data_IF_728537737270
#
_entry.id   IF_728537737270
#
_cell.length_a   1.000
_cell.length_b   1.000
_cell.length_c   1.000
_cell.angle_alpha   90.00
_cell.angle_beta   90.00
_cell.angle_gamma   90.00
#
_symmetry.space_group_name_H-M   'P 1'
#
loop_
_entity.id
_entity.type
_entity.pdbx_description
1 polymer ?
#
# COMPACT_ATOMS: atom_id res chain seq x y z
N UNK A 1 64.80 50.01 -8.81
CA UNK A 1 64.47 50.59 -10.81
C UNK A 1 63.36 50.28 -10.95
N UNK A 2 62.32 50.76 -11.62
CA UNK A 2 61.65 50.75 -12.95
C UNK A 2 61.07 49.93 -13.42
N UNK A 3 59.59 49.97 -13.30
CA UNK A 3 58.73 50.90 -14.38
C UNK A 3 58.37 49.49 -15.20
N UNK A 4 57.31 49.39 -15.68
CA UNK A 4 55.95 50.27 -16.02
C UNK A 4 55.16 49.93 -17.08
N UNK A 5 53.78 49.17 -16.83
CA UNK A 5 52.98 50.02 -18.17
C UNK A 5 52.40 48.91 -18.77
N UNK A 6 51.16 48.92 -18.92
CA UNK A 6 49.99 49.39 -19.20
C UNK A 6 48.47 48.59 -19.31
N UNK A 7 47.44 48.33 -19.11
CA UNK A 7 46.42 48.96 -19.22
C UNK A 7 45.68 48.69 -20.40
N UNK A 8 44.43 48.26 -20.50
CA UNK A 8 43.80 48.16 -21.71
C UNK A 8 43.40 46.87 -21.92
N UNK A 9 42.16 46.47 -22.40
CA UNK A 9 40.40 46.83 -22.61
C UNK A 9 39.47 46.18 -22.35
N UNK A 10 38.49 46.63 -21.52
CA UNK A 10 36.88 46.46 -21.46
C UNK A 10 36.65 45.81 -22.89
N UNK A 11 35.59 45.20 -22.54
CA UNK A 11 34.28 44.61 -23.83
C UNK A 11 33.63 43.98 -23.96
N UNK A 12 32.23 43.84 -23.84
CA UNK A 12 31.67 42.78 -24.32
C UNK A 12 31.57 41.73 -23.92
N UNK A 13 30.32 40.70 -23.92
CA UNK A 13 29.15 41.25 -23.92
C UNK A 13 27.97 40.40 -22.92
N UNK A 14 26.91 41.22 -22.85
CA UNK A 14 25.84 40.06 -22.39
C UNK A 14 25.47 39.12 -23.68
N UNK A 15 25.27 38.11 -23.33
CA UNK A 15 24.28 36.95 -23.67
C UNK A 15 24.67 35.17 -23.40
N UNK A 16 24.02 35.36 -21.78
CA UNK A 16 24.10 33.96 -21.63
C UNK A 16 22.82 34.08 -20.42
N UNK A 17 21.92 34.52 -21.03
CA UNK A 17 20.47 34.46 -20.02
C UNK A 17 19.30 33.95 -20.74
N UNK A 18 19.68 32.69 -21.17
CA UNK A 18 18.53 32.05 -22.50
C UNK A 18 18.15 30.48 -22.44
N UNK A 19 19.09 29.77 -21.44
CA UNK A 19 19.39 28.45 -22.09
C UNK A 19 19.32 27.69 -20.50
N UNK A 20 18.64 28.03 -19.99
CA UNK A 20 18.48 26.93 -18.43
C UNK A 20 16.91 27.23 -17.76
N UNK A 21 15.89 27.71 -18.77
CA UNK A 21 14.57 27.66 -18.40
C UNK A 21 14.08 26.87 -19.19
N UNK A 22 13.98 26.22 -20.59
CA UNK A 22 13.95 25.30 -21.69
C UNK A 22 14.24 23.91 -20.70
N UNK A 23 15.19 23.34 -20.25
CA UNK A 23 15.78 21.91 -19.53
C UNK A 23 15.13 21.71 -18.63
N UNK A 24 14.38 22.36 -17.52
CA UNK A 24 13.59 22.20 -16.17
C UNK A 24 11.61 21.64 -16.47
N UNK A 25 11.69 22.42 -17.90
CA UNK A 25 10.41 22.18 -18.32
C UNK A 25 9.86 20.85 -19.03
N UNK A 26 11.00 20.57 -19.64
CA UNK A 26 10.99 18.76 -19.92
C UNK A 26 11.21 17.63 -19.17
N UNK A 27 11.99 17.69 -18.03
CA UNK A 27 12.16 16.41 -16.87
C UNK A 27 10.88 16.42 -16.23
N UNK A 28 9.95 17.55 -15.50
CA UNK A 28 8.78 17.40 -15.15
C UNK A 28 7.82 16.95 -15.91
N UNK A 29 7.82 16.95 -17.51
CA UNK A 29 6.53 16.52 -18.29
C UNK A 29 7.08 15.02 -18.62
N UNK A 30 8.15 14.45 -18.29
CA UNK A 30 8.56 13.54 -18.57
C UNK A 30 8.61 12.36 -17.21
N UNK A 31 8.49 13.08 -16.28
CA UNK A 31 8.22 12.49 -15.19
C UNK A 31 7.46 12.08 -14.74
N UNK A 32 5.87 13.13 -14.66
CA UNK A 32 4.41 13.17 -14.95
C UNK A 32 3.90 12.08 -15.82
N UNK A 33 4.58 11.51 -17.30
CA UNK A 33 4.30 10.95 -18.22
C UNK A 33 4.84 9.28 -17.47
N UNK A 34 5.65 9.05 -17.26
CA UNK A 34 6.22 8.02 -16.58
C UNK A 34 5.34 7.18 -15.20
N UNK A 35 4.67 8.28 -14.55
CA UNK A 35 4.02 7.83 -13.54
C UNK A 35 2.58 7.22 -14.05
N UNK A 36 2.24 7.21 -15.61
CA UNK A 36 0.84 6.44 -16.19
C UNK A 36 1.53 4.66 -16.45
N UNK A 37 2.49 3.98 -15.29
CA UNK A 37 3.03 3.16 -15.78
C UNK A 37 1.48 1.83 -15.70
N UNK A 38 0.80 1.69 -16.52
CA UNK A 38 0.14 0.34 -17.03
C UNK A 38 -1.22 -0.18 -15.55
N UNK A 39 -1.70 0.98 -15.38
CA UNK A 39 -2.98 0.21 -14.09
C UNK A 39 -3.28 -1.17 -15.15
N UNK A 40 -2.99 -1.94 -14.06
CA UNK A 40 -3.47 -3.24 -14.79
C UNK A 40 -4.99 -3.44 -15.35
N UNK A 41 -5.75 -3.86 -16.56
CA UNK A 41 -6.77 -3.55 -16.44
C UNK A 41 -7.89 -4.97 -15.42
N UNK A 42 -8.32 -3.84 -14.27
CA UNK A 42 -8.73 -4.63 -13.41
C UNK A 42 -10.17 -4.41 -13.48
N UNK A 43 -11.26 -5.27 -13.23
CA UNK A 43 -12.78 -5.10 -13.22
C UNK A 43 -13.19 -4.53 -12.20
N UNK A 44 -14.17 -3.93 -12.68
CA UNK A 44 -14.85 -3.21 -11.88
C UNK A 44 -15.41 -3.35 -11.14
N UNK A 45 -15.49 -3.24 -9.56
CA UNK A 45 -15.72 -3.78 -8.46
C UNK A 45 -16.74 -2.86 -7.83
N UNK A 46 -17.98 -2.84 -7.35
CA UNK A 46 -18.72 -2.22 -6.80
C UNK A 46 -18.57 -2.06 -5.03
N UNK A 47 -17.91 -0.69 -5.01
CA UNK A 47 -17.80 0.05 -3.62
C UNK A 47 -19.44 0.48 -3.08
N UNK A 48 -19.04 0.00 -1.38
CA UNK A 48 -20.41 0.52 -0.86
C UNK A 48 -20.79 1.95 -1.02
N UNK A 49 -22.01 2.68 -0.45
CA UNK A 49 -22.32 4.19 -0.45
C UNK A 49 -21.68 4.65 0.58
N UNK A 50 -21.75 3.97 1.90
CA UNK A 50 -21.33 4.85 2.59
C UNK A 50 -20.10 5.35 2.71
N UNK A 51 -19.91 6.58 2.94
CA UNK A 51 -18.38 7.45 2.62
C UNK A 51 -17.17 6.54 3.76
N UNK A 52 -16.04 6.65 3.25
CA UNK A 52 -15.05 5.97 3.54
C UNK A 52 -14.13 6.05 2.83
N UNK A 53 -12.81 5.20 3.24
CA UNK A 53 -11.49 4.89 2.57
C UNK A 53 -11.69 3.30 2.44
N UNK A 54 -12.11 2.99 1.27
CA UNK A 54 -11.74 1.03 0.79
C UNK A 54 -10.37 0.83 0.34
N UNK A 55 -10.36 -0.33 0.53
CA UNK A 55 -9.50 -1.55 -0.46
C UNK A 55 -9.82 -2.35 -1.19
N UNK A 56 -9.38 -2.71 -2.57
CA UNK A 56 -9.91 -3.72 -3.33
C UNK A 56 -9.04 -4.50 -2.99
N UNK A 57 -8.70 -5.42 -3.09
CA UNK A 57 -7.89 -6.90 -3.51
C UNK A 57 -8.51 -7.41 -4.16
N UNK A 58 -7.59 -7.17 -5.21
CA UNK A 58 -7.76 -8.27 -6.18
C UNK A 58 -6.76 -9.61 -6.74
N UNK A 59 -7.78 -10.62 -6.43
CA UNK A 59 -7.01 -11.67 -6.25
C UNK A 59 -7.16 -12.66 -7.13
N UNK A 60 -5.97 -13.77 -7.58
CA UNK A 60 -6.69 -15.25 -8.30
C UNK A 60 -8.17 -16.14 -8.10
N UNK A 61 -8.19 -15.79 -6.76
CA UNK A 61 -9.90 -16.34 -6.39
C UNK A 61 -10.75 -15.32 -6.17
N UNK A 62 -10.80 -13.99 -6.97
CA UNK A 62 -11.84 -13.29 -6.31
C UNK A 62 -11.25 -11.86 -5.77
N UNK A 63 -12.27 -11.15 -5.90
CA UNK A 63 -12.09 -9.62 -5.20
C UNK A 63 -12.54 -9.65 -3.55
N UNK A 64 -11.90 -9.02 -2.81
CA UNK A 64 -12.25 -8.51 -1.36
C UNK A 64 -12.22 -7.01 -1.19
N UNK A 65 -13.42 -6.36 -0.74
CA UNK A 65 -13.48 -5.22 -0.37
C UNK A 65 -13.65 -5.14 1.25
N UNK A 66 -12.24 -4.41 1.60
CA UNK A 66 -12.03 -3.81 2.93
C UNK A 66 -12.09 -2.10 2.82
N UNK A 67 -13.34 -1.84 4.05
CA UNK A 67 -13.00 -0.26 4.49
C UNK A 67 -11.95 -0.34 5.69
N UNK A 68 -11.19 0.87 5.35
CA UNK A 68 -10.21 1.19 6.18
C UNK A 68 -10.60 1.67 7.15
N UNK A 69 -9.73 1.96 8.38
CA UNK A 69 -9.95 2.58 9.95
C UNK A 69 -9.19 3.50 9.60
N UNK A 70 -9.47 4.82 9.20
CA UNK A 70 -8.65 5.70 9.56
C UNK A 70 -8.37 6.60 10.53
N UNK A 71 -9.49 6.63 11.43
CA UNK A 71 -9.58 7.18 12.92
C UNK A 71 -8.84 5.99 13.89
N UNK A 72 -8.87 5.09 14.12
CA UNK A 72 -8.47 3.86 14.60
C UNK A 72 -6.99 3.31 14.41
N UNK A 73 -6.49 3.64 13.52
CA UNK A 73 -5.52 3.28 12.73
C UNK A 73 -4.84 4.15 11.70
N UNK A 74 -4.65 5.27 12.10
CA UNK A 74 -4.37 6.31 10.43
C UNK A 74 -2.70 5.96 10.29
N UNK A 75 -1.96 5.68 11.33
CA UNK A 75 -0.15 5.58 10.65
C UNK A 75 -0.41 4.01 9.89
N UNK A 76 -1.37 3.36 10.80
CA UNK A 76 -0.92 1.62 9.57
C UNK A 76 -2.16 2.20 8.25
N UNK A 77 -2.93 2.88 8.37
CA UNK A 77 -3.91 2.91 6.91
C UNK A 77 -2.93 3.47 6.21
N UNK A 78 -2.32 4.83 6.38
CA UNK A 78 -1.35 5.39 5.43
C UNK A 78 -0.09 4.92 5.22
N UNK A 79 0.39 3.56 5.85
CA UNK A 79 1.35 2.79 5.61
C UNK A 79 0.74 2.19 4.16
N UNK A 80 -0.18 1.55 4.75
CA UNK A 80 -1.19 0.75 4.21
C UNK A 80 -1.54 0.90 2.19
N UNK A 81 -2.18 2.19 2.27
CA UNK A 81 -2.53 3.26 0.94
C UNK A 81 -0.79 3.35 0.53
N UNK A 82 -0.24 3.69 1.05
CA UNK A 82 1.15 3.95 0.64
C UNK A 82 1.90 2.95 -0.24
N UNK A 83 1.33 1.75 0.39
CA UNK A 83 2.28 0.45 -0.35
C UNK A 83 1.57 -0.03 -1.36
N UNK A 84 0.39 -0.03 -1.58
CA UNK A 84 -0.82 -0.01 -1.85
C UNK A 84 -0.42 0.34 -3.40
N UNK A 85 -0.69 1.91 -3.36
CA UNK A 85 -0.25 2.65 -4.48
C UNK A 85 1.25 3.22 -4.90
N UNK A 86 1.76 2.29 -4.10
CA UNK A 86 3.31 2.63 -4.79
C UNK A 86 4.01 4.24 -4.33
N UNK A 87 2.89 5.59 -3.30
CA UNK A 87 3.71 6.55 -2.98
C UNK A 87 4.31 6.49 -1.87
N UNK A 88 4.66 5.01 -1.23
CA UNK A 88 5.47 5.34 -0.23
C UNK A 88 6.58 4.23 -0.73
N UNK A 89 7.85 4.48 -0.28
CA UNK A 89 8.87 4.05 -0.70
C UNK A 89 9.05 2.69 -0.41
N UNK A 90 9.91 1.56 -0.69
CA UNK A 90 9.81 0.49 0.28
C UNK A 90 11.36 -0.66 -0.45
N UNK A 91 11.91 -1.44 0.15
CA UNK A 91 12.93 -1.91 -0.62
C UNK A 91 13.12 -3.50 -0.60
N UNK A 92 13.03 -3.41 -2.04
CA UNK A 92 12.99 -5.05 -2.31
C UNK A 92 13.61 -6.50 -1.76
N UNK A 93 13.36 -6.63 -1.02
CA UNK A 93 14.34 -7.62 0.05
C UNK A 93 15.48 -8.28 -0.95
N UNK A 94 14.92 -8.65 -2.26
CA UNK A 94 15.49 -9.77 -2.94
C UNK A 94 16.96 -8.90 -4.06
N UNK A 95 16.26 -7.65 -4.17
CA UNK A 95 17.59 -7.28 -5.21
C UNK A 95 18.24 -5.76 -3.64
N UNK A 96 17.75 -5.57 -2.75
CA UNK A 96 18.06 -4.12 -1.95
C UNK A 96 18.06 -3.22 -2.60
N UNK A 97 16.89 -2.56 -3.63
CA UNK A 97 16.65 -1.84 -4.25
C UNK A 97 15.97 -0.71 -3.76
N UNK A 98 15.52 0.83 -3.84
CA UNK A 98 14.63 1.35 -3.38
C UNK A 98 13.52 1.70 -4.35
N UNK A 99 12.30 0.79 -3.85
CA UNK A 99 11.79 1.19 -4.95
C UNK A 99 9.96 2.27 -4.86
N UNK A 100 9.53 2.63 -5.91
CA UNK A 100 8.54 3.71 -5.33
C UNK A 100 7.13 2.99 -6.54
N UNK A 101 6.81 1.82 -6.41
CA UNK A 101 5.92 1.14 -7.22
C UNK A 101 4.68 0.42 -6.46
N UNK A 102 3.81 0.33 -6.64
CA UNK A 102 2.85 -0.48 -5.74
C UNK A 102 3.76 -1.74 -5.25
N UNK A 103 4.11 -2.28 -3.80
CA UNK A 103 3.95 -3.18 -3.32
C UNK A 103 3.42 -4.52 -3.31
N UNK A 104 2.18 -4.12 -2.89
CA UNK A 104 1.33 -5.45 -3.24
C UNK A 104 1.05 -6.20 -4.62
N UNK A 105 1.11 -5.76 -5.60
CA UNK A 105 1.12 -5.76 -7.08
C UNK A 105 1.68 -7.49 -7.31
N UNK A 106 1.65 -8.52 -7.80
CA UNK A 106 2.26 -9.75 -7.80
C UNK A 106 2.38 -10.45 -6.56
N UNK A 107 2.59 -10.03 -5.42
CA UNK A 107 2.06 -10.78 -3.93
C UNK A 107 1.25 -11.93 -3.71
N UNK A 108 1.56 -12.77 -2.83
CA UNK A 108 0.57 -13.89 -2.53
C UNK A 108 0.28 -13.99 -0.98
N UNK A 109 -1.00 -15.00 -0.94
CA UNK A 109 -1.27 -15.08 0.41
C UNK A 109 -0.79 -16.38 0.50
N UNK A 110 0.30 -15.92 1.00
CA UNK A 110 1.74 -17.01 1.67
C UNK A 110 1.48 -18.12 2.73
N UNK A 111 0.43 -17.60 3.75
CA UNK A 111 0.24 -18.61 4.52
C UNK A 111 -1.23 -18.22 4.92
N UNK A 112 -2.04 -19.80 4.93
CA UNK A 112 -3.65 -19.81 4.86
C UNK A 112 -3.51 -20.74 6.23
N UNK A 113 -4.64 -20.31 6.73
CA UNK A 113 -5.26 -21.18 7.69
C UNK A 113 -6.82 -21.34 8.35
N UNK A 114 -7.51 -22.34 7.94
CA UNK A 114 -9.65 -22.48 7.72
C UNK A 114 -9.20 -22.13 9.36
N UNK A 115 -10.40 -21.37 9.29
CA UNK A 115 -11.16 -21.16 10.85
C UNK A 115 -9.76 -20.15 11.48
N UNK A 116 -8.88 -19.70 10.93
CA UNK A 116 -8.00 -19.10 11.74
C UNK A 116 -7.82 -17.01 10.56
N UNK A 117 -6.94 -16.98 9.66
CA UNK A 117 -7.26 -16.19 8.58
C UNK A 117 -6.12 -16.62 7.65
N UNK A 118 -6.05 -15.50 6.50
CA UNK A 118 -5.15 -15.55 5.44
C UNK A 118 -4.36 -14.42 5.42
N UNK A 119 -3.00 -14.61 5.36
CA UNK A 119 -1.33 -13.70 5.39
C UNK A 119 -1.20 -13.31 4.17
N UNK A 120 -0.93 -12.06 3.73
CA UNK A 120 -0.09 -11.88 2.58
C UNK A 120 0.77 -10.59 2.71
N UNK A 121 0.99 -9.79 1.48
CA UNK A 121 1.47 -8.77 1.60
C UNK A 121 2.89 -8.69 1.66
N UNK A 122 3.47 -9.50 1.23
CA UNK A 122 4.88 -10.15 1.54
C UNK A 122 5.63 -10.04 0.17
N UNK A 123 6.79 -9.45 -0.26
CA UNK A 123 7.61 -9.10 -1.49
C UNK A 123 8.10 -10.07 -1.37
N UNK A 124 8.85 -11.12 -0.35
CA UNK A 124 9.99 -12.16 -0.18
C UNK A 124 9.02 -13.30 -1.38
N UNK A 125 7.62 -13.00 -0.64
CA UNK A 125 6.53 -14.27 -0.52
C UNK A 125 6.99 -15.52 0.19
N UNK A 126 7.78 -15.39 1.54
CA UNK A 126 8.07 -17.12 1.85
C UNK A 126 7.80 -16.25 3.36
N UNK A 127 6.96 -15.38 3.67
CA UNK A 127 6.80 -14.89 5.35
C UNK A 127 7.66 -14.08 5.85
N UNK A 128 8.85 -13.54 5.23
CA UNK A 128 10.09 -12.93 5.88
C UNK A 128 10.68 -11.62 5.05
N UNK A 129 9.72 -11.36 4.12
CA UNK A 129 9.93 -10.13 3.48
C UNK A 129 9.45 -8.91 3.88
N UNK A 130 9.78 -7.89 4.05
CA UNK A 130 10.19 -6.66 4.60
C UNK A 130 9.85 -5.58 4.01
N UNK A 131 9.29 -4.63 4.00
CA UNK A 131 10.03 -3.04 3.42
C UNK A 131 10.68 -2.21 3.28
N UNK A 132 11.65 -2.89 4.62
CA UNK A 132 13.04 -2.22 5.51
C UNK A 132 13.11 -1.24 5.87
N UNK A 133 11.74 -1.18 6.74
CA UNK A 133 11.18 -0.39 7.74
C UNK A 133 10.33 -1.22 8.47
N UNK A 134 10.20 -0.71 10.04
CA UNK A 134 9.48 -0.90 10.96
C UNK A 134 8.46 0.41 11.62
N UNK A 135 6.97 0.01 11.98
CA UNK A 135 6.45 1.09 12.61
C UNK A 135 5.76 0.31 14.02
N UNK A 136 5.57 1.32 14.71
CA UNK A 136 4.73 0.85 16.08
C UNK A 136 2.78 0.21 15.96
N UNK A 137 3.04 -0.60 16.45
CA UNK A 137 1.24 -0.76 16.62
C UNK A 137 0.14 0.56 17.11
N UNK A 138 -1.15 0.22 16.21
CA UNK A 138 -1.88 1.02 16.89
C UNK A 138 -3.23 0.08 17.37
N UNK A 139 -3.38 -0.20 18.52
CA UNK A 139 -3.95 -0.85 19.65
C UNK A 139 -5.52 -0.01 19.75
N UNK A 140 -6.26 -0.24 19.05
CA UNK A 140 -7.59 0.77 19.42
C UNK A 140 -8.17 0.08 20.53
N UNK A 141 -8.93 0.60 21.79
CA UNK A 141 -9.32 -0.35 22.76
C UNK A 141 -10.67 -1.09 22.25
N UNK A 142 -11.61 -0.16 21.16
CA UNK A 142 -12.81 -0.39 20.60
C UNK A 142 -12.51 -1.38 19.31
N UNK A 143 -11.65 -1.76 18.79
CA UNK A 143 -11.30 -3.27 18.04
C UNK A 143 -11.14 -4.18 18.15
N UNK A 144 -11.44 -5.48 18.35
CA UNK A 144 -11.19 -6.54 18.97
C UNK A 144 -11.43 -7.78 17.99
N UNK A 145 -10.94 -8.88 17.94
CA UNK A 145 -10.94 -10.09 16.73
C UNK A 145 -11.53 -11.04 17.03
N UNK A 146 -12.89 -10.57 17.13
CA UNK A 146 -14.45 -10.74 17.68
C UNK A 146 -15.12 -11.58 16.73
N UNK A 147 -14.72 -11.35 15.50
CA UNK A 147 -15.41 -11.60 13.92
C UNK A 147 -14.73 -12.29 13.33
N UNK A 148 -15.19 -12.35 12.06
CA UNK A 148 -14.24 -13.22 10.83
C UNK A 148 -14.13 -11.20 10.02
N UNK A 149 -13.28 -11.38 9.00
CA UNK A 149 -13.37 -10.68 8.15
C UNK A 149 -12.66 -9.00 8.53
N UNK A 150 -12.04 -9.22 9.71
CA UNK A 150 -10.62 -8.02 10.15
C UNK A 150 -9.65 -8.13 9.95
N UNK A 151 -9.47 -6.54 9.11
CA UNK A 151 -7.87 -7.16 8.28
C UNK A 151 -7.12 -6.08 8.92
N UNK A 152 -5.77 -6.98 9.70
CA UNK A 152 -4.74 -6.29 10.73
C UNK A 152 -3.44 -6.56 9.82
N UNK A 153 -1.94 -5.81 10.43
CA UNK A 153 -0.84 -5.90 10.22
C UNK A 153 -0.36 -6.91 10.91
N UNK A 154 0.78 -7.92 10.33
CA UNK A 154 1.51 -9.24 11.01
C UNK A 154 2.40 -8.48 11.57
N UNK A 155 2.69 -9.05 12.34
CA UNK A 155 4.17 -8.58 13.40
C UNK A 155 5.13 -9.70 13.76
N UNK A 156 6.44 -9.31 14.01
CA UNK A 156 7.09 -10.40 14.49
C UNK A 156 7.21 -9.96 16.39
N UNK A 157 6.26 -9.54 16.91
CA UNK A 157 6.33 -8.89 18.18
C UNK A 157 5.89 -7.11 18.55
N UNK A 158 5.79 -6.99 19.86
CA UNK A 158 5.30 -5.33 19.63
C UNK A 158 6.14 -4.25 18.86
N UNK A 159 5.51 -3.67 18.13
CA UNK A 159 5.63 -2.38 16.97
C UNK A 159 6.92 -2.57 16.26
N UNK A 160 6.60 -3.86 15.62
CA UNK A 160 7.20 -4.53 14.34
C UNK A 160 6.68 -4.52 12.95
N UNK A 161 5.32 -3.71 13.00
CA UNK A 161 5.09 -3.85 11.97
C UNK A 161 5.78 -3.41 10.80
N UNK A 162 5.25 -4.22 9.31
CA UNK A 162 5.82 -4.02 8.01
C UNK A 162 5.12 -3.46 6.67
N UNK A 163 4.69 -4.34 5.77
CA UNK A 163 3.86 -4.90 4.96
C UNK A 163 2.65 -5.89 4.70
N UNK A 164 3.51 -6.54 5.83
CA UNK A 164 2.60 -8.14 5.74
C UNK A 164 1.34 -7.42 6.36
N UNK A 165 0.08 -8.29 5.87
CA UNK A 165 -1.32 -8.33 6.35
C UNK A 165 -1.89 -9.46 6.82
N UNK A 166 -2.96 -9.24 7.19
CA UNK A 166 -3.95 -10.89 7.13
C UNK A 166 -5.52 -10.10 7.50
N UNK A 167 -6.04 -11.21 7.10
CA UNK A 167 -7.74 -11.31 7.09
C UNK A 167 -8.21 -12.57 7.93
N UNK A 168 -8.44 -12.08 9.29
CA UNK A 168 -9.29 -13.37 9.82
C UNK A 168 -10.82 -13.72 9.19
N UNK A 169 -10.70 -14.83 9.46
CA UNK A 169 -12.02 -15.70 8.41
C UNK A 169 -12.47 -16.90 9.79
N UNK A 170 -12.26 -16.44 11.22
CA UNK A 170 -12.94 -16.53 12.21
C UNK A 170 -12.38 -15.53 13.34
N UNK A 171 -13.56 -15.77 14.37
CA UNK A 171 -12.60 -14.91 15.61
C UNK A 171 -11.50 -15.48 16.32
N UNK A 172 -10.58 -14.82 16.44
CA UNK A 172 -9.63 -14.65 16.86
C UNK A 172 -8.81 -13.56 17.90
N UNK A 173 -9.35 -14.16 19.13
CA UNK A 173 -9.18 -13.11 20.94
C UNK A 173 -8.33 -12.98 21.04
N UNK A 174 -7.03 -14.04 21.12
CA UNK A 174 -5.75 -14.24 21.05
C UNK A 174 -5.08 -13.23 20.57
N UNK A 175 -5.11 -12.75 19.69
CA UNK A 175 -4.36 -11.47 19.02
C UNK A 175 -4.94 -10.10 19.64
N UNK A 176 -5.40 -10.16 20.51
CA UNK A 176 -5.97 -9.15 21.28
C UNK A 176 -5.12 -7.68 21.49
N UNK A 177 -5.17 -7.19 21.29
CA UNK A 177 -4.14 -5.89 22.17
C UNK A 177 -2.63 -6.00 21.62
N UNK A 178 -1.94 -6.63 20.59
CA UNK A 178 -0.92 -7.28 19.72
C UNK A 178 -0.51 -6.74 18.38
N UNK A 179 -1.94 -6.58 17.63
CA UNK A 179 -2.24 -6.30 16.23
C UNK A 179 -2.92 -5.31 16.29
N UNK A 180 -2.31 -4.75 15.03
CA UNK A 180 -2.69 -3.28 14.75
C UNK A 180 -4.62 -3.59 13.74
N UNK A 181 -5.56 -3.43 14.14
CA UNK A 181 -6.75 -3.82 13.07
C UNK A 181 -7.10 -2.39 12.86
N UNK A 182 -6.93 -2.17 11.44
CA UNK A 182 -6.86 -1.21 10.49
C UNK A 182 -8.28 -1.53 9.41
N UNK A 183 -9.11 -1.83 9.34
CA UNK A 183 -9.95 -2.23 8.26
C UNK A 183 -10.78 -3.62 9.05
N UNK A 184 -11.69 -3.55 7.49
CA UNK A 184 -12.76 -4.76 8.14
C UNK A 184 -13.10 -5.26 6.37
N UNK A 185 -13.62 -5.87 5.73
CA UNK A 185 -14.13 -7.14 5.10
C UNK A 185 -15.73 -6.55 4.86
N UNK A 186 -16.22 -5.74 3.67
CA UNK A 186 -17.48 -5.23 4.18
C UNK A 186 -18.28 -6.14 2.42
N UNK A 187 -17.28 -6.73 1.27
CA UNK A 187 -17.11 -7.71 0.42
C UNK A 187 -16.46 -8.27 0.38
N UNK A 188 -17.02 -9.65 -0.18
CA UNK A 188 -15.50 -10.70 -0.93
C UNK A 188 -15.05 -11.60 0.57
N UNK A 189 -16.16 -11.62 1.77
CA UNK A 189 -15.61 -12.40 2.95
C UNK A 189 -15.28 -14.13 2.61
N UNK A 190 -16.52 -14.52 1.56
CA UNK A 190 -16.20 -15.66 1.13
C UNK A 190 -15.50 -16.16 0.06
N UNK A 191 -14.76 -15.03 -0.08
CA UNK A 191 -13.30 -14.94 -1.11
C UNK A 191 -12.27 -15.65 -0.13
N UNK A 192 -12.17 -14.62 1.06
CA UNK A 192 -11.66 -14.84 1.96
C UNK A 192 -11.55 -16.01 3.10
N UNK A 193 -12.60 -16.72 2.76
CA UNK A 193 -13.30 -18.14 3.47
C UNK A 193 -12.44 -19.23 2.79
N UNK A 194 -12.71 -19.11 1.16
CA UNK A 194 -12.34 -19.95 -0.12
C UNK A 194 -10.58 -20.23 0.13
N UNK A 195 -10.09 -18.78 0.13
CA UNK A 195 -8.75 -19.16 -0.30
C UNK A 195 -8.23 -19.56 1.72
N UNK A 196 -8.99 -19.76 2.25
CA UNK A 196 -8.51 -19.84 3.44
C UNK A 196 -8.28 -21.54 3.71
N UNK A 197 -9.11 -22.08 2.93
CA UNK A 197 -9.36 -23.67 2.76
C UNK A 197 -8.69 -24.76 1.61
N UNK A 198 -7.62 -23.92 0.81
CA UNK A 198 -7.29 -24.06 -0.13
C UNK A 198 -6.19 -25.35 -0.07
N UNK A 199 -5.59 -26.25 -0.91
CA UNK A 199 -4.54 -26.70 -0.26
C UNK A 199 -3.34 -26.53 -0.01
N UNK A 200 -2.41 -26.93 1.05
CA UNK A 200 -1.75 -26.11 1.15
C UNK A 200 -0.70 -27.63 1.83
N UNK A 201 0.85 -26.57 2.19
CA UNK A 201 1.59 -27.91 2.57
C UNK A 201 1.71 -27.78 4.18
N UNK A 202 2.94 -28.39 4.85
CA UNK A 202 2.91 -28.49 6.52
C UNK A 202 3.10 -27.05 7.12
N UNK A 203 3.49 -25.70 6.16
CA UNK A 203 4.09 -24.46 7.00
C UNK A 203 2.86 -23.64 6.65
N UNK A 204 1.49 -24.08 6.45
CA UNK A 204 0.32 -23.61 5.64
C UNK A 204 0.46 -22.65 4.71
N UNK A 205 1.41 -23.19 3.28
CA UNK A 205 1.69 -22.33 2.30
C UNK A 205 1.04 -23.05 1.63
N UNK A 206 0.11 -22.06 0.49
CA UNK A 206 -0.45 -22.79 -0.59
C UNK A 206 0.03 -23.39 -1.43
N UNK A 207 -0.27 -24.78 -1.72
CA UNK A 207 0.36 -25.45 -3.07
C UNK A 207 0.10 -24.66 -3.96
N UNK A 208 -0.29 -24.34 -4.88
CA UNK A 208 -0.98 -23.24 -5.97
C UNK A 208 -1.09 -21.89 -5.36
N UNK A 209 -0.15 -20.66 -5.77
CA UNK A 209 -0.18 -19.62 -5.03
C UNK A 209 -1.38 -18.98 -5.50
N UNK A 210 -2.10 -18.34 -4.48
CA UNK A 210 -3.02 -17.57 -4.22
C UNK A 210 -2.72 -16.24 -4.32
N UNK A 211 -2.84 -15.34 -5.84
CA UNK A 211 -1.80 -14.02 -6.16
C UNK A 211 -2.50 -13.20 -5.43
N UNK A 212 -2.36 -11.77 -5.01
CA UNK A 212 -2.86 -10.54 -5.36
C UNK A 212 -2.18 -9.66 -6.78
N UNK A 213 -3.08 -9.41 -7.39
CA UNK A 213 -2.90 -8.96 -8.56
C UNK A 213 -2.77 -7.54 -8.30
N UNK A 214 -3.33 -6.55 -7.34
CA UNK A 214 -3.46 -5.32 -6.98
C UNK A 214 -4.04 -5.07 -5.91
N UNK A 215 -3.96 -4.44 -5.32
CA UNK A 215 -4.49 -3.28 -4.18
C UNK A 215 -4.83 -2.11 -4.45
N UNK A 216 -6.29 -1.73 -4.78
CA UNK A 216 -6.45 -0.27 -5.32
C UNK A 216 -7.02 0.64 -3.68
N UNK A 217 -6.57 1.51 -3.33
CA UNK A 217 -7.44 2.38 -2.49
C UNK A 217 -8.42 3.18 -3.18
N UNK A 218 -9.80 3.54 -2.59
CA UNK A 218 -11.05 4.14 -3.36
C UNK A 218 -11.88 5.14 -2.07
N UNK A 219 -11.59 6.17 -2.62
CA UNK A 219 -12.96 7.22 -1.42
C UNK A 219 -14.48 7.09 -2.04
N UNK A 220 -15.05 7.03 -0.82
CA UNK A 220 -16.50 6.99 -1.23
C UNK A 220 -16.83 8.47 -0.64
N UNK A 221 -16.88 9.13 -1.25
CA UNK A 221 -17.37 10.74 -0.66
C UNK A 221 -19.02 10.58 0.16
N UNK A 222 -19.02 11.35 0.86
CA UNK A 222 -20.58 11.62 2.06
C UNK A 222 -21.34 12.95 0.41
N UNK A 223 -22.55 12.02 -0.03
CA UNK A 223 -23.72 12.50 -1.02
C UNK A 223 -24.07 13.64 -0.42
N UNK A 224 -23.34 15.45 -1.15
CA UNK A 224 -23.92 16.41 -0.51
C UNK A 224 -25.34 16.22 -0.67
N UNK A 225 -25.75 16.39 0.22
CA UNK A 225 -27.33 16.63 0.46
C UNK A 225 -27.13 18.02 -0.25
N UNK A 226 -28.16 18.14 -1.34
CA UNK A 226 -28.17 19.20 -2.21
C UNK A 226 -29.21 20.14 -1.42
N UNK A 227 -28.70 21.49 -0.98
CA UNK A 227 -29.21 22.84 0.00
C UNK A 227 -30.63 22.87 -0.70
N UNK A 228 -31.75 22.64 -0.14
CA UNK A 228 -33.04 23.44 -0.86
C UNK A 228 -32.68 24.53 -1.24
N UNK A 229 -32.88 24.99 -2.52
CA UNK A 229 -33.12 26.13 -2.43
C UNK A 229 -34.19 27.22 -1.78
N UNK A 230 -34.16 27.78 -1.42
CA UNK A 230 -34.46 29.09 -0.81
C UNK A 230 -35.17 30.57 -1.56
#
# INVERSE_FOLDING_TARGET
MRKLFFLLVVIASLATLGLTQTHRQTSASAIAKSAKAHEPDLPLVALPTEPGLYAVVYTSMGNIVCRLFEKEAPKTVANFRGLATGTKAWTDPKTGRLKHTPLYSGTTFHRVIPGFMIQGGDPAGDGTGSPGYKFDNEIAPNLQFDRPGLLAMANSGPNTNGCQFFITVAPAEHLNGNYSIFGEVVSGQEVADAISKVSRNAEDRPDTPVKIAAITIRRVEATSAAKPNS
#
